data_IF_351288788975
#
_entry.id   IF_351288788975
#
_cell.length_a   1.000
_cell.length_b   1.000
_cell.length_c   1.000
_cell.angle_alpha   90.00
_cell.angle_beta   90.00
_cell.angle_gamma   90.00
#
_symmetry.space_group_name_H-M   'P 1'
#
loop_
_entity.id
_entity.type
_entity.pdbx_description
1 polymer ?
#
# COMPACT_ATOMS: atom_id res chain seq x y z
N UNK A 1 -1.42 37.67 -25.64
CA UNK A 1 -2.49 36.92 -25.09
C UNK A 1 -1.75 35.49 -25.30
N UNK A 2 -1.34 34.79 -25.85
CA UNK A 2 -0.64 33.63 -25.90
C UNK A 2 -0.06 32.55 -24.50
N UNK A 3 0.84 33.59 -23.94
CA UNK A 3 2.15 33.95 -22.74
C UNK A 3 1.04 32.82 -21.65
N UNK A 4 -0.17 33.10 -21.30
CA UNK A 4 -1.06 33.13 -20.47
C UNK A 4 -1.18 31.51 -20.37
N UNK A 5 -1.66 30.61 -21.65
CA UNK A 5 -2.26 29.58 -21.64
C UNK A 5 -0.55 28.10 -21.52
N UNK A 6 0.45 28.76 -22.13
CA UNK A 6 1.85 27.98 -22.11
C UNK A 6 2.27 27.64 -20.69
N UNK A 7 2.25 28.55 -19.86
CA UNK A 7 2.24 28.71 -18.42
C UNK A 7 1.15 28.39 -17.58
N UNK A 8 0.20 28.23 -17.89
CA UNK A 8 -1.09 27.01 -17.22
C UNK A 8 -0.68 25.63 -17.73
N UNK A 9 -0.24 25.31 -18.52
CA UNK A 9 -0.07 23.83 -19.13
C UNK A 9 1.03 23.20 -18.60
N UNK A 10 1.95 24.40 -18.71
CA UNK A 10 3.28 23.74 -17.81
C UNK A 10 2.72 23.69 -16.43
N UNK A 11 2.41 24.01 -15.86
CA UNK A 11 2.13 23.91 -14.43
C UNK A 11 1.31 22.68 -14.38
N UNK A 12 0.58 22.78 -15.03
CA UNK A 12 -0.50 21.08 -14.66
C UNK A 12 -0.19 20.35 -15.44
N UNK A 13 1.18 20.35 -16.18
CA UNK A 13 2.33 18.79 -16.15
C UNK A 13 2.76 18.59 -15.10
N UNK A 14 3.43 20.00 -14.41
CA UNK A 14 4.39 19.69 -13.50
C UNK A 14 3.68 18.89 -12.19
N UNK A 15 1.94 19.76 -11.52
CA UNK A 15 1.36 19.06 -10.98
C UNK A 15 0.73 17.88 -10.99
N UNK A 16 0.71 17.58 -12.43
CA UNK A 16 0.10 16.00 -12.66
C UNK A 16 1.47 15.31 -12.28
N UNK A 17 2.85 15.32 -13.04
CA UNK A 17 3.85 14.29 -12.56
C UNK A 17 4.24 14.41 -11.19
N UNK A 18 3.97 15.55 -10.09
CA UNK A 18 3.88 15.20 -8.86
C UNK A 18 3.05 14.29 -8.21
N UNK A 19 1.68 14.87 -8.37
CA UNK A 19 0.94 13.86 -7.88
C UNK A 19 0.83 12.23 -8.64
N UNK A 20 1.78 11.88 -9.74
CA UNK A 20 2.31 10.55 -10.34
C UNK A 20 2.99 9.91 -9.21
N UNK A 21 4.29 10.76 -8.50
CA UNK A 21 4.44 10.29 -7.79
C UNK A 21 4.52 9.70 -6.57
N UNK A 22 3.07 9.96 -6.25
CA UNK A 22 2.66 9.66 -4.68
C UNK A 22 3.24 10.34 -3.56
N UNK A 23 3.51 11.57 -3.49
CA UNK A 23 4.07 11.82 -2.31
C UNK A 23 4.06 11.81 -0.99
N UNK A 24 2.64 12.13 -1.06
CA UNK A 24 2.01 11.66 0.03
C UNK A 24 2.10 9.88 0.58
N UNK A 25 2.27 9.11 0.12
CA UNK A 25 2.49 7.68 0.71
C UNK A 25 4.05 6.99 0.64
N UNK A 26 4.62 7.77 1.84
CA UNK A 26 5.63 7.00 1.92
C UNK A 26 5.64 5.64 2.55
N UNK A 27 6.77 5.28 2.72
CA UNK A 27 7.25 3.55 3.31
C UNK A 27 6.16 3.41 4.18
N UNK A 28 6.36 3.99 5.61
CA UNK A 28 5.79 3.53 6.80
C UNK A 28 4.12 3.81 6.49
N UNK A 29 4.00 4.95 6.10
CA UNK A 29 2.23 5.24 5.46
C UNK A 29 1.53 4.13 4.96
N UNK A 30 2.54 3.39 3.95
CA UNK A 30 1.88 2.24 2.89
C UNK A 30 1.47 1.45 4.06
N UNK A 31 2.82 0.80 4.32
CA UNK A 31 3.03 -0.77 5.65
C UNK A 31 1.93 -0.06 6.58
N UNK A 32 1.61 0.54 6.91
CA UNK A 32 0.30 0.46 8.11
C UNK A 32 -0.93 0.67 7.33
N UNK A 33 -0.81 1.23 6.62
CA UNK A 33 -2.60 1.21 5.40
C UNK A 33 -2.28 -0.45 5.06
N UNK A 34 -1.29 -1.38 4.27
CA UNK A 34 -1.65 -2.22 3.86
C UNK A 34 -2.02 -3.29 5.05
N UNK A 35 -1.19 -3.43 6.46
CA UNK A 35 -1.55 -4.09 7.32
C UNK A 35 -2.99 -3.63 8.41
N UNK A 36 -3.36 -2.59 8.20
CA UNK A 36 -4.53 -2.16 9.02
C UNK A 36 -5.81 -2.54 7.56
N UNK A 37 -5.74 -2.50 6.54
CA UNK A 37 -6.35 -3.12 5.39
C UNK A 37 -6.78 -4.84 5.23
N UNK A 38 -5.55 -5.45 5.55
CA UNK A 38 -5.34 -6.51 5.82
C UNK A 38 -5.72 -7.05 7.37
N UNK A 39 -5.91 -6.30 8.19
CA UNK A 39 -6.72 -6.76 9.42
C UNK A 39 -8.13 -6.71 9.47
N UNK A 40 -8.37 -5.71 9.08
CA UNK A 40 -9.65 -5.45 8.31
C UNK A 40 -10.56 -6.49 7.65
N UNK A 41 -10.09 -7.11 6.76
CA UNK A 41 -10.98 -8.23 5.82
C UNK A 41 -10.47 -9.62 6.81
N UNK A 42 -9.95 -9.57 8.15
CA UNK A 42 -10.16 -10.53 8.69
C UNK A 42 -10.82 -10.52 10.13
N UNK A 43 -11.79 -9.48 10.52
CA UNK A 43 -12.37 -9.02 11.50
C UNK A 43 -13.74 -10.39 11.00
N UNK A 44 -13.81 -11.09 12.31
CA UNK A 44 -14.96 -11.87 11.64
C UNK A 44 -14.97 -13.09 11.36
N UNK A 45 -13.91 -13.43 11.01
CA UNK A 45 -13.28 -15.03 10.45
C UNK A 45 -12.52 -15.53 11.90
N UNK A 46 -13.03 -17.17 11.92
CA UNK A 46 -12.48 -18.14 13.23
C UNK A 46 -10.77 -18.56 13.06
N UNK A 47 -10.56 -18.67 11.65
CA UNK A 47 -9.17 -18.64 11.25
C UNK A 47 -8.45 -17.33 11.13
N UNK A 48 -8.58 -16.58 11.77
CA UNK A 48 -7.96 -15.10 11.47
C UNK A 48 -6.54 -15.23 11.32
N UNK A 49 -6.05 -14.38 10.27
CA UNK A 49 -4.56 -14.00 9.51
C UNK A 49 -3.70 -13.17 10.81
N UNK A 50 -2.98 -13.08 11.03
CA UNK A 50 -1.91 -11.93 11.82
C UNK A 50 -0.65 -11.66 10.70
N UNK A 51 -0.79 -10.13 10.56
CA UNK A 51 0.57 -9.75 9.95
C UNK A 51 1.89 -9.85 10.92
N UNK A 52 2.86 -10.35 10.42
CA UNK A 52 4.08 -10.72 10.91
C UNK A 52 5.20 -10.07 10.82
N UNK A 53 4.91 -9.20 9.47
CA UNK A 53 6.23 -8.88 8.86
C UNK A 53 4.94 -7.82 7.71
N UNK A 54 5.91 -6.61 7.13
CA UNK A 54 5.96 -5.41 6.26
C UNK A 54 7.03 -4.76 5.30
N UNK A 55 7.22 -5.27 4.24
CA UNK A 55 8.23 -4.67 3.01
C UNK A 55 7.33 -3.69 2.33
N UNK A 56 7.65 -2.38 2.43
CA UNK A 56 7.38 -1.47 1.69
C UNK A 56 8.41 -1.71 0.33
N UNK A 57 7.37 -1.83 -0.93
CA UNK A 57 8.67 -1.79 -2.26
C UNK A 57 8.01 -0.64 -2.73
N UNK A 58 8.45 -0.74 -4.04
CA UNK A 58 8.39 0.40 -5.51
C UNK A 58 7.20 1.17 -5.38
N UNK A 59 7.95 2.23 -5.61
CA UNK A 59 6.39 3.19 -5.92
C UNK A 59 6.43 3.10 -7.27
N UNK A 60 5.11 3.46 -7.48
CA UNK A 60 3.96 3.03 -8.58
C UNK A 60 3.30 4.38 -8.86
N UNK A 61 2.51 4.44 -10.39
CA UNK A 61 1.67 5.99 -10.54
C UNK A 61 0.54 6.01 -9.80
N UNK A 62 0.61 6.87 -8.66
CA UNK A 62 -0.58 7.16 -8.17
C UNK A 62 -0.65 5.98 -6.76
N UNK A 63 0.37 4.93 -6.73
CA UNK A 63 0.63 4.26 -5.72
C UNK A 63 1.83 3.66 -4.98
N UNK A 64 1.86 2.51 -4.15
CA UNK A 64 2.68 1.92 -3.63
C UNK A 64 2.71 0.56 -3.53
N UNK A 65 3.64 -0.64 -3.83
CA UNK A 65 3.43 -1.66 -3.59
C UNK A 65 3.95 -2.06 -2.30
N UNK A 66 3.17 -2.79 -1.32
CA UNK A 66 3.86 -3.71 -0.51
C UNK A 66 3.70 -5.11 0.04
N UNK A 67 4.81 -5.77 0.34
CA UNK A 67 4.54 -7.36 0.42
C UNK A 67 4.33 -7.25 1.89
N UNK A 68 3.41 -7.88 2.38
CA UNK A 68 2.97 -7.84 4.35
C UNK A 68 3.28 -9.88 3.92
N UNK A 69 3.46 -9.93 5.31
CA UNK A 69 4.00 -11.38 5.49
C UNK A 69 3.25 -11.63 6.81
N UNK A 70 2.26 -12.45 6.63
CA UNK A 70 0.90 -13.11 7.57
C UNK A 70 1.24 -14.61 7.88
N UNK A 71 0.53 -15.19 8.92
CA UNK A 71 0.65 -16.03 9.31
C UNK A 71 -0.96 -16.10 9.92
N UNK A 72 -1.66 -17.23 9.49
CA UNK A 72 -3.11 -17.56 9.67
C UNK A 72 -3.31 -19.17 10.97
N UNK A 73 -4.23 -18.95 11.83
CA UNK A 73 -4.82 -20.20 12.57
C UNK A 73 -4.34 -19.71 14.16
N UNK A 74 -5.31 -20.17 14.67
CA UNK A 74 -5.35 -20.11 16.64
C UNK A 74 -3.71 -20.91 17.16
N UNK A 75 -2.65 -19.85 17.64
CA UNK A 75 -1.36 -20.45 18.01
C UNK A 75 -1.25 -20.94 18.80
N UNK A 76 -0.65 -22.10 19.61
CA UNK A 76 -0.58 -22.14 20.71
C UNK A 76 0.89 -22.76 20.76
N UNK A 77 1.53 -22.92 19.52
CA UNK A 77 3.05 -23.61 19.29
C UNK A 77 3.52 -22.81 18.31
N UNK A 78 4.98 -22.64 18.41
CA UNK A 78 5.75 -21.99 17.14
C UNK A 78 5.57 -21.98 16.03
N UNK A 79 5.29 -21.35 15.25
CA UNK A 79 5.04 -21.78 13.71
C UNK A 79 6.32 -22.15 13.13
N UNK A 80 6.34 -24.00 12.57
CA UNK A 80 7.27 -24.31 11.50
C UNK A 80 7.13 -23.55 10.07
N UNK A 81 6.22 -23.15 9.89
CA UNK A 81 6.22 -23.12 8.11
C UNK A 81 6.66 -21.24 8.19
N UNK A 82 7.42 -21.02 7.24
CA UNK A 82 7.68 -19.75 6.97
C UNK A 82 6.04 -18.99 6.49
N UNK A 83 6.45 -17.16 6.79
CA UNK A 83 4.88 -16.34 6.65
C UNK A 83 4.64 -16.64 5.08
N UNK A 84 3.46 -16.93 4.85
CA UNK A 84 2.85 -16.44 3.73
C UNK A 84 3.07 -15.01 3.56
N UNK A 85 3.14 -14.30 1.85
CA UNK A 85 3.35 -13.65 1.23
C UNK A 85 2.20 -12.79 0.79
N UNK A 86 1.75 -11.74 0.65
CA UNK A 86 0.46 -11.12 0.01
C UNK A 86 1.25 -9.62 -0.47
N UNK A 87 0.95 -9.16 -2.41
CA UNK A 87 1.11 -8.00 -2.36
C UNK A 87 -0.13 -7.25 -2.28
N UNK A 88 0.60 -6.13 -1.80
CA UNK A 88 -0.78 -4.80 -1.77
C UNK A 88 -0.65 -3.50 -1.98
N UNK A 89 -1.41 -2.91 -3.37
CA UNK A 89 -0.75 -1.65 -4.05
C UNK A 89 -2.03 -0.76 -2.76
N UNK A 90 -0.69 0.55 -2.59
CA UNK A 90 -1.90 1.12 -1.62
C UNK A 90 -1.57 2.49 -2.49
N UNK A 91 -2.74 3.02 -2.62
CA UNK A 91 -2.99 4.24 -3.58
C UNK A 91 -3.48 5.14 -2.25
N UNK A 92 -3.79 6.80 -3.05
CA UNK A 92 -4.51 7.61 -2.06
C UNK A 92 -6.10 7.17 -1.90
N UNK A 93 -6.48 6.64 -2.24
CA UNK A 93 -8.19 6.20 -2.02
C UNK A 93 -8.32 5.05 -1.20
N UNK A 94 -6.92 4.33 -1.07
CA UNK A 94 -7.26 3.02 -0.37
C UNK A 94 -6.52 1.80 -0.88
N UNK A 95 -6.75 0.57 -0.05
CA UNK A 95 -5.37 -0.88 -0.58
C UNK A 95 -6.03 -1.73 -1.60
N UNK A 96 -5.60 -2.42 -2.08
CA UNK A 96 -6.02 -3.15 -3.38
C UNK A 96 -4.91 -4.17 -2.88
N UNK A 97 -5.56 -5.92 -2.87
CA UNK A 97 -5.14 -6.94 -2.98
C UNK A 97 -4.74 -7.51 -4.67
N UNK A 98 -3.74 -8.36 -4.54
CA UNK A 98 -3.41 -9.00 -6.05
C UNK A 98 -3.29 -10.32 -5.66
#
# INVERSE_FOLDING_TARGET
MAQAGTSALILTVCVAAALAWSPWLSEERAARWAAAHFHSGQKGRTDACGVVGTQAGERRFFARKVTLFYRCGLLPSPPQDPPQKSAVYVTGFGAIFR
#
